data_IF_974828138142
#
_entry.id   IF_974828138142
#
_cell.length_a   1.000
_cell.length_b   1.000
_cell.length_c   1.000
_cell.angle_alpha   90.00
_cell.angle_beta   90.00
_cell.angle_gamma   90.00
#
_symmetry.space_group_name_H-M   'P 1'
#
loop_
_entity.id
_entity.type
_entity.pdbx_description
1 polymer ?
#
# COMPACT_ATOMS: atom_id res chain seq x y z
N UNK A 1 2.35 -14.80 -29.35
CA UNK A 1 2.79 -13.53 -29.37
C UNK A 1 4.29 -13.10 -29.02
N UNK A 2 4.88 -12.94 -30.38
CA UNK A 2 6.45 -12.26 -29.79
C UNK A 2 6.95 -11.49 -29.57
N UNK A 3 7.02 -11.27 -28.43
CA UNK A 3 7.26 -9.43 -27.84
C UNK A 3 8.97 -8.50 -28.02
N UNK A 4 9.64 -10.01 -28.05
CA UNK A 4 10.97 -9.43 -27.72
C UNK A 4 11.47 -9.13 -29.76
N UNK A 5 10.43 -9.01 -30.72
CA UNK A 5 10.59 -8.73 -31.89
C UNK A 5 10.16 -7.62 -32.10
N UNK A 6 9.21 -7.25 -31.11
CA UNK A 6 8.59 -5.44 -31.42
C UNK A 6 10.12 -4.00 -31.58
N UNK A 7 9.87 -3.72 -32.62
CA UNK A 7 10.35 -2.36 -33.00
C UNK A 7 8.99 -0.95 -32.22
N UNK A 8 9.90 -0.26 -32.10
CA UNK A 8 8.97 1.03 -31.14
C UNK A 8 8.84 1.74 -32.92
N UNK A 9 7.21 2.32 -33.58
CA UNK A 9 7.51 3.30 -34.28
C UNK A 9 7.23 4.82 -33.65
N UNK A 10 7.03 5.39 -35.12
CA UNK A 10 6.98 7.43 -34.37
C UNK A 10 5.55 7.45 -33.87
N UNK A 11 4.48 6.45 -33.82
CA UNK A 11 3.33 6.54 -33.75
C UNK A 11 2.93 5.45 -32.71
N UNK A 12 2.46 5.51 -31.01
CA UNK A 12 2.10 4.54 -30.58
C UNK A 12 1.10 3.49 -31.20
N UNK A 13 1.34 2.41 -31.02
CA UNK A 13 1.04 1.21 -31.51
C UNK A 13 0.22 0.15 -30.70
N UNK A 14 -0.59 -0.67 -31.17
CA UNK A 14 -1.02 -1.69 -30.21
C UNK A 14 -1.00 -3.07 -30.77
N UNK A 15 -0.26 -3.82 -30.39
CA UNK A 15 0.17 -5.34 -30.72
C UNK A 15 -1.37 -6.28 -29.97
N UNK A 16 -2.23 -6.78 -30.58
CA UNK A 16 -3.31 -7.26 -29.59
C UNK A 16 -2.30 -8.92 -28.94
N UNK A 17 -2.90 -9.94 -27.80
CA UNK A 17 -2.96 -10.81 -28.00
C UNK A 17 -4.14 -11.37 -27.87
N UNK A 18 -4.45 -11.82 -26.99
CA UNK A 18 -5.99 -12.78 -26.95
C UNK A 18 -7.32 -12.52 -25.74
N UNK A 19 -8.41 -12.54 -26.10
CA UNK A 19 -9.17 -12.72 -25.22
C UNK A 19 -9.65 -10.49 -24.44
N UNK A 20 -9.39 -10.02 -25.67
CA UNK A 20 -9.16 -8.23 -25.18
C UNK A 20 -7.75 -8.07 -24.48
N UNK A 21 -7.12 -8.70 -24.54
CA UNK A 21 -5.48 -8.40 -24.08
C UNK A 21 -4.35 -7.98 -25.21
N UNK A 22 -4.00 -6.71 -24.85
CA UNK A 22 -3.05 -5.96 -25.45
C UNK A 22 -1.57 -5.25 -25.38
N UNK A 23 -0.91 -5.15 -25.70
CA UNK A 23 0.37 -4.50 -25.61
C UNK A 23 0.87 -3.04 -26.44
N UNK A 24 0.37 -1.94 -25.62
CA UNK A 24 0.19 -0.68 -26.28
C UNK A 24 2.16 -0.44 -26.06
N UNK A 25 2.49 -0.03 -27.57
CA UNK A 25 4.40 0.04 -27.92
C UNK A 25 4.36 1.62 -27.96
N UNK A 26 4.90 2.55 -26.87
CA UNK A 26 5.28 3.69 -27.19
C UNK A 26 6.19 3.89 -27.96
N UNK A 27 6.02 5.17 -28.85
CA UNK A 27 7.24 6.00 -29.32
C UNK A 27 8.82 5.77 -28.47
N UNK A 28 8.47 6.37 -26.90
CA UNK A 28 9.54 6.13 -26.13
C UNK A 28 10.32 4.90 -26.23
N UNK A 29 9.47 3.92 -26.54
CA UNK A 29 10.13 2.47 -26.10
C UNK A 29 9.62 1.75 -24.73
N UNK A 30 8.67 2.41 -24.35
CA UNK A 30 7.78 1.81 -23.53
C UNK A 30 7.05 0.82 -23.82
N UNK A 31 6.25 -0.37 -22.85
CA UNK A 31 5.46 -1.19 -23.36
C UNK A 31 4.53 -1.74 -22.21
N UNK A 32 3.27 -0.70 -22.37
CA UNK A 32 1.95 -1.49 -21.45
C UNK A 32 1.44 -2.04 -21.76
N UNK A 33 0.96 -3.34 -20.53
CA UNK A 33 -0.16 -3.78 -21.27
C UNK A 33 -1.69 -3.20 -21.02
N UNK A 34 -2.49 -3.42 -21.82
CA UNK A 34 -3.68 -2.90 -21.80
C UNK A 34 -5.05 -4.09 -22.01
N UNK A 35 -5.95 -4.13 -20.88
CA UNK A 35 -7.35 -4.93 -21.00
C UNK A 35 -8.21 -4.18 -20.93
N UNK A 36 -8.71 -4.27 -22.36
CA UNK A 36 -10.52 -3.84 -22.42
C UNK A 36 -11.65 -5.01 -21.84
N UNK A 37 -12.26 -4.16 -21.23
CA UNK A 37 -13.47 -4.98 -20.59
C UNK A 37 -15.03 -4.57 -20.93
N UNK A 38 -15.64 -5.04 -20.49
CA UNK A 38 -17.21 -4.35 -20.33
C UNK A 38 -17.79 -4.42 -18.70
N UNK A 39 -17.92 -3.36 -18.52
CA UNK A 39 -19.04 -3.29 -17.36
C UNK A 39 -20.37 -2.47 -17.42
N UNK A 40 -21.33 -3.16 -16.70
CA UNK A 40 -22.48 -2.46 -16.67
C UNK A 40 -23.00 -1.80 -18.08
N UNK A 41 -22.78 -2.10 -19.00
CA UNK A 41 -22.80 -2.63 -20.82
C UNK A 41 -21.78 -1.19 -21.67
N UNK A 42 -20.66 -0.50 -20.54
CA UNK A 42 -19.77 0.68 -20.91
C UNK A 42 -18.52 -0.40 -21.04
N UNK A 43 -17.83 0.13 -22.34
CA UNK A 43 -16.10 -0.19 -22.49
C UNK A 43 -15.54 0.03 -21.23
N UNK A 44 -14.65 -0.34 -20.65
CA UNK A 44 -13.93 -0.04 -19.45
C UNK A 44 -12.63 -0.17 -19.91
N UNK A 45 -11.34 -0.05 -19.80
CA UNK A 45 -9.72 -0.51 -20.11
C UNK A 45 -9.22 -0.11 -18.68
N UNK A 46 -8.08 -1.27 -17.94
CA UNK A 46 -7.33 -1.44 -17.25
C UNK A 46 -5.80 -1.70 -17.67
N UNK A 47 -4.80 -1.19 -17.15
CA UNK A 47 -3.75 -1.91 -17.49
C UNK A 47 -3.32 -2.71 -16.27
N UNK A 48 -2.84 -4.36 -17.25
CA UNK A 48 -2.58 -5.14 -16.16
C UNK A 48 -1.06 -4.88 -15.63
N UNK A 49 0.11 -3.65 -16.25
CA UNK A 49 1.11 -3.46 -15.38
C UNK A 49 2.21 -3.23 -17.15
N UNK A 50 2.86 -3.07 -16.73
CA UNK A 50 4.48 -2.80 -17.70
C UNK A 50 5.35 -3.71 -18.13
N UNK A 51 5.70 -4.02 -19.25
CA UNK A 51 6.50 -5.00 -19.61
C UNK A 51 7.87 -4.15 -19.86
N UNK A 52 9.35 -4.79 -18.72
CA UNK A 52 9.30 -5.64 -18.93
C UNK A 52 8.74 -6.65 -17.39
N UNK A 53 8.89 -5.73 -16.47
CA UNK A 53 8.24 -6.25 -15.18
C UNK A 53 7.21 -7.21 -15.12
N UNK A 54 6.27 -6.90 -15.60
CA UNK A 54 5.05 -7.81 -16.06
C UNK A 54 5.71 -8.15 -17.04
N UNK A 55 5.78 -9.95 -17.49
CA UNK A 55 5.73 -10.73 -18.63
C UNK A 55 4.31 -11.26 -19.02
N UNK A 56 4.45 -11.60 -19.92
CA UNK A 56 2.85 -12.31 -20.85
C UNK A 56 2.16 -12.92 -20.14
N UNK A 57 2.81 -13.82 -19.26
CA UNK A 57 2.12 -14.90 -18.25
C UNK A 57 1.43 -14.25 -17.39
N UNK A 58 2.81 -13.55 -16.72
CA UNK A 58 1.71 -12.77 -15.66
C UNK A 58 0.76 -11.72 -16.24
N UNK A 59 0.86 -11.23 -17.38
CA UNK A 59 -0.16 -10.18 -17.97
C UNK A 59 -1.81 -11.04 -18.32
N UNK A 60 -1.46 -12.16 -18.60
CA UNK A 60 -2.53 -13.16 -18.62
C UNK A 60 -3.35 -13.69 -17.12
N UNK A 61 -2.65 -13.78 -16.62
CA UNK A 61 -2.94 -14.29 -14.88
C UNK A 61 -3.99 -13.32 -14.19
N UNK A 62 -3.11 -11.93 -14.51
CA UNK A 62 -4.00 -10.82 -13.94
C UNK A 62 -5.26 -10.39 -14.82
N UNK A 63 -5.18 -10.45 -16.33
CA UNK A 63 -6.64 -9.99 -16.92
C UNK A 63 -7.60 -11.60 -16.20
N UNK A 64 -6.97 -12.71 -16.77
CA UNK A 64 -8.43 -13.83 -15.90
C UNK A 64 -8.51 -13.39 -14.23
N UNK A 65 -7.78 -12.66 -13.42
CA UNK A 65 -8.50 -12.29 -12.18
C UNK A 65 -9.41 -11.54 -12.28
N UNK A 66 -8.94 -9.96 -13.21
CA UNK A 66 -10.01 -8.97 -13.76
C UNK A 66 -10.89 -9.48 -14.09
N UNK A 67 -11.13 -10.30 -15.26
CA UNK A 67 -12.06 -11.38 -15.58
C UNK A 67 -13.57 -12.15 -14.69
N UNK A 68 -12.43 -12.02 -13.85
CA UNK A 68 -13.39 -13.01 -12.46
C UNK A 68 -14.19 -11.99 -11.39
N UNK A 69 -13.60 -10.69 -11.77
CA UNK A 69 -13.96 -9.67 -10.48
C UNK A 69 -15.41 -8.83 -11.47
N UNK A 70 -15.17 -9.07 -12.97
CA UNK A 70 -16.02 -8.57 -13.99
C UNK A 70 -17.28 -9.47 -13.57
N UNK A 71 -17.22 -10.93 -13.34
CA UNK A 71 -18.16 -11.90 -13.54
C UNK A 71 -18.63 -11.97 -11.99
N UNK A 72 -18.23 -11.25 -11.33
CA UNK A 72 -19.16 -10.73 -9.47
C UNK A 72 -19.65 -9.80 -10.12
N UNK A 73 -19.73 -9.21 -10.87
CA UNK A 73 -20.14 -7.99 -10.68
C UNK A 73 -19.73 -6.56 -10.04
N UNK A 74 -17.97 -6.90 -9.94
CA UNK A 74 -17.25 -5.92 -9.39
C UNK A 74 -16.42 -4.94 -10.43
N UNK A 75 -16.16 -3.92 -10.27
CA UNK A 75 -15.34 -3.08 -11.15
C UNK A 75 -13.94 -3.81 -11.13
N UNK A 76 -12.97 -4.17 -11.57
CA UNK A 76 -11.36 -4.07 -11.11
C UNK A 76 -11.12 -3.01 -10.91
N UNK A 77 -11.12 -2.49 -11.74
CA UNK A 77 -10.17 -0.52 -11.38
C UNK A 77 -10.75 0.09 -9.99
N UNK A 78 -12.14 -0.11 -9.50
CA UNK A 78 -12.14 0.05 -8.21
C UNK A 78 -11.77 -0.87 -6.97
N UNK A 79 -11.74 -1.72 -7.43
CA UNK A 79 -10.94 -3.26 -6.54
C UNK A 79 -9.47 -2.68 -5.83
N UNK A 80 -9.13 -2.40 -7.57
CA UNK A 80 -7.67 -1.97 -7.06
C UNK A 80 -7.46 -0.90 -6.66
N UNK A 81 -8.37 0.31 -6.90
CA UNK A 81 -8.63 1.50 -6.03
C UNK A 81 -8.50 1.46 -4.81
N UNK A 82 -9.09 0.72 -4.06
CA UNK A 82 -9.88 0.03 -2.51
C UNK A 82 -8.68 -0.71 -2.13
N UNK A 83 -8.14 -1.54 -3.11
CA UNK A 83 -6.56 -1.82 -2.23
C UNK A 83 -5.61 -0.89 -2.27
N UNK A 84 -5.09 -0.26 -2.91
CA UNK A 84 -4.41 1.25 -2.88
C UNK A 84 -4.73 2.10 -1.76
N UNK A 85 -6.04 2.31 -1.47
CA UNK A 85 -6.16 3.07 -0.55
C UNK A 85 -6.57 1.94 1.19
N UNK A 86 -6.83 0.91 0.88
CA UNK A 86 -6.78 0.64 1.81
C UNK A 86 -5.35 0.15 2.62
N UNK A 87 -3.60 -0.13 1.65
CA UNK A 87 -2.95 -0.05 2.07
C UNK A 87 -2.57 1.29 2.48
N UNK A 88 -2.93 2.06 1.75
CA UNK A 88 -2.06 3.98 2.37
C UNK A 88 -3.20 3.91 3.48
N UNK A 89 -4.40 3.74 4.11
CA UNK A 89 -4.53 3.25 5.46
C UNK A 89 -4.14 3.08 6.23
N UNK A 90 -3.87 2.23 5.84
CA UNK A 90 -3.08 0.96 7.14
C UNK A 90 -1.38 1.37 7.58
N UNK A 91 -1.20 2.42 6.26
CA UNK A 91 -0.08 2.72 6.54
C UNK A 91 -0.01 4.46 7.17
N UNK A 92 -1.06 5.04 7.16
CA UNK A 92 -1.63 5.98 7.69
C UNK A 92 -2.51 5.82 9.35
N UNK A 93 -2.66 4.51 9.48
CA UNK A 93 -3.08 4.20 10.69
C UNK A 93 -1.58 3.36 11.23
N UNK A 94 -1.31 3.16 10.82
CA UNK A 94 0.34 2.96 11.95
C UNK A 94 0.26 4.14 13.27
N UNK A 95 0.54 2.87 14.26
CA UNK A 95 0.25 3.86 15.69
C UNK A 95 1.72 4.80 15.55
N UNK A 96 2.66 4.56 14.74
CA UNK A 96 3.42 5.84 15.00
C UNK A 96 3.02 6.95 14.61
N UNK A 97 2.12 7.48 13.66
CA UNK A 97 1.57 8.56 12.94
C UNK A 97 0.64 9.12 14.24
N UNK A 98 -0.10 7.96 14.46
CA UNK A 98 -1.49 8.83 15.70
C UNK A 98 -0.66 9.14 16.73
N UNK A 99 0.38 7.98 16.95
CA UNK A 99 1.06 8.59 18.68
C UNK A 99 1.70 10.30 18.60
N UNK A 100 2.15 9.90 17.56
CA UNK A 100 3.12 11.61 17.10
C UNK A 100 1.55 12.56 16.77
N UNK A 101 0.63 12.37 16.31
CA UNK A 101 -0.23 13.61 16.33
C UNK A 101 -0.89 13.64 17.28
N UNK A 102 -1.03 12.45 18.10
CA UNK A 102 -1.60 12.76 19.77
C UNK A 102 -0.71 13.43 20.55
N UNK A 103 0.62 13.53 20.41
CA UNK A 103 1.67 13.94 20.97
C UNK A 103 1.79 15.76 20.41
N UNK A 104 1.71 15.42 19.22
CA UNK A 104 1.71 17.19 19.05
C UNK A 104 0.69 18.36 19.25
N UNK A 105 -0.74 17.49 19.56
CA UNK A 105 -2.12 17.90 20.39
C UNK A 105 -1.39 18.32 21.61
N UNK A 106 -1.02 17.54 22.39
CA UNK A 106 -0.67 17.24 24.27
C UNK A 106 0.83 18.08 24.40
N UNK A 107 1.57 18.50 23.79
CA UNK A 107 2.81 19.44 23.64
C UNK A 107 2.79 20.46 23.71
N UNK A 108 1.67 20.96 23.33
CA UNK A 108 1.20 22.44 23.55
C UNK A 108 0.60 22.67 25.35
N UNK A 109 0.56 22.02 26.15
CA UNK A 109 0.54 21.82 27.34
C UNK A 109 1.58 21.90 28.28
N UNK A 110 2.58 21.11 27.67
CA UNK A 110 3.58 20.47 28.54
C UNK A 110 4.94 21.30 27.98
N UNK A 111 5.72 21.31 28.86
CA UNK A 111 6.94 21.55 28.46
C UNK A 111 7.67 21.13 27.65
N UNK A 112 8.52 21.57 27.04
CA UNK A 112 9.36 21.35 25.35
C UNK A 112 10.18 20.10 26.01
N UNK A 113 10.69 20.54 27.32
CA UNK A 113 11.49 19.18 27.73
C UNK A 113 10.56 17.72 27.98
N UNK A 114 9.82 18.30 28.43
CA UNK A 114 8.69 17.11 29.08
C UNK A 114 7.93 16.13 27.57
N UNK A 115 7.35 17.17 26.83
CA UNK A 115 7.32 16.52 25.79
C UNK A 115 8.03 15.65 24.88
N UNK A 116 9.92 16.46 24.72
CA UNK A 116 10.98 15.42 24.15
C UNK A 116 11.28 14.14 24.96
N UNK A 117 10.87 14.32 26.29
CA UNK A 117 11.43 12.69 26.83
C UNK A 117 9.70 11.85 26.34
N UNK A 118 8.80 12.07 26.19
CA UNK A 118 7.97 11.44 26.18
C UNK A 118 8.09 10.82 24.58
N UNK A 119 8.63 11.84 23.62
CA UNK A 119 8.43 11.22 22.34
C UNK A 119 10.01 10.44 22.39
N UNK A 120 11.23 10.67 22.77
CA UNK A 120 11.54 9.63 23.02
C UNK A 120 11.71 8.63 23.56
N UNK A 121 10.80 8.25 24.56
CA UNK A 121 10.03 6.84 24.84
C UNK A 121 9.18 6.20 23.99
N UNK A 122 8.25 7.27 23.28
CA UNK A 122 7.86 6.37 21.91
C UNK A 122 9.09 5.82 21.24
N UNK A 123 9.83 6.61 20.73
CA UNK A 123 10.97 6.30 19.71
C UNK A 123 11.57 5.38 20.30
N UNK A 124 12.31 4.88 21.29
CA UNK A 124 13.07 3.86 21.58
C UNK A 124 12.22 2.63 22.18
N UNK A 125 11.19 2.67 22.88
CA UNK A 125 10.65 1.65 23.37
C UNK A 125 9.27 1.30 22.96
N UNK A 126 8.71 1.92 22.12
CA UNK A 126 7.21 1.47 21.36
C UNK A 126 7.23 1.55 20.02
N UNK A 127 7.62 2.43 19.41
CA UNK A 127 7.53 2.23 17.92
C UNK A 127 8.42 0.92 17.23
N UNK A 128 9.95 0.98 17.57
CA UNK A 128 10.56 -0.24 17.34
C UNK A 128 9.43 -2.19 17.37
N UNK A 129 8.42 -1.77 18.44
CA UNK A 129 7.92 -3.44 18.74
C UNK A 129 6.23 -3.14 17.77
N UNK A 130 5.72 -1.86 17.52
CA UNK A 130 4.37 -1.44 17.58
C UNK A 130 4.34 -0.45 16.44
N UNK A 131 5.06 0.36 16.22
CA UNK A 131 4.92 1.54 15.60
C UNK A 131 4.59 1.58 14.29
N UNK A 132 5.02 0.86 13.12
CA UNK A 132 4.93 0.35 11.48
C UNK A 132 3.29 -0.23 11.48
N UNK A 133 2.68 -1.23 12.79
CA UNK A 133 1.52 -1.38 12.91
C UNK A 133 0.06 -0.92 13.02
N UNK A 134 -0.70 -1.10 11.93
CA UNK A 134 -2.17 -0.54 12.12
C UNK A 134 -2.93 -0.50 14.06
N UNK A 135 -3.33 0.65 14.06
CA UNK A 135 -3.94 0.54 15.63
C UNK A 135 -4.74 -0.44 15.58
N UNK A 136 -5.79 -0.91 14.59
CA UNK A 136 -6.79 -1.98 15.02
C UNK A 136 -5.88 -3.31 14.91
N UNK A 137 -5.10 -3.72 14.51
CA UNK A 137 -4.23 -4.68 14.58
C UNK A 137 -3.60 -5.46 15.99
N UNK A 138 -3.42 -3.83 16.63
CA UNK A 138 -2.86 -4.23 17.95
C UNK A 138 -3.25 -4.73 19.07
N UNK A 139 -3.06 -5.51 20.13
CA UNK A 139 -3.63 -6.68 20.82
C UNK A 139 -3.35 -5.80 21.96
N UNK A 140 -4.21 -5.52 23.33
CA UNK A 140 -3.81 -5.31 24.48
C UNK A 140 -2.70 -5.79 25.30
N UNK A 141 -2.37 -7.57 24.96
CA UNK A 141 -1.42 -8.04 25.42
C UNK A 141 -0.49 -7.56 24.85
N UNK A 142 -0.34 -7.25 23.52
CA UNK A 142 1.07 -6.84 23.16
C UNK A 142 1.75 -5.67 23.28
N UNK A 143 1.15 -4.49 23.83
CA UNK A 143 1.21 -3.45 24.50
C UNK A 143 1.77 -3.57 25.34
N UNK A 144 0.97 -4.40 26.50
CA UNK A 144 1.16 -4.74 27.74
C UNK A 144 2.55 -5.39 27.96
N UNK A 145 2.85 -6.41 26.92
CA UNK A 145 4.36 -7.05 26.85
C UNK A 145 5.67 -5.52 26.21
N UNK A 146 4.85 -4.89 26.26
CA UNK A 146 6.00 -3.76 25.42
C UNK A 146 6.64 -3.18 27.08
N UNK A 147 5.03 -2.56 27.50
CA UNK A 147 5.17 -1.84 28.36
C UNK A 147 5.90 -2.62 29.87
N UNK A 148 5.74 -4.04 29.98
CA UNK A 148 6.44 -4.80 30.60
C UNK A 148 8.01 -4.86 30.34
N UNK A 149 8.25 -4.72 29.07
CA UNK A 149 9.94 -4.67 28.36
C UNK A 149 10.68 -3.21 29.21
N UNK A 150 9.92 -2.05 29.19
CA UNK A 150 9.96 -1.00 29.22
C UNK A 150 10.72 -1.36 31.19
N UNK A 151 9.83 -1.49 31.99
CA UNK A 151 9.92 -2.50 33.05
C UNK A 151 10.98 -3.15 33.15
N UNK A 152 11.11 -3.71 32.81
CA UNK A 152 12.57 -4.65 32.85
C UNK A 152 13.79 -4.21 32.66
N UNK A 153 13.57 -2.61 31.93
CA UNK A 153 14.92 -2.50 31.40
C UNK A 153 15.46 -1.14 32.62
N UNK A 154 14.35 -1.23 33.60
CA UNK A 154 14.91 -0.23 34.71
C UNK A 154 14.24 1.20 34.33
N UNK A 155 13.63 1.20 33.79
CA UNK A 155 13.12 3.19 33.19
C UNK A 155 11.47 3.08 33.62
N UNK A 156 11.43 3.00 35.09
CA UNK A 156 10.05 3.14 35.94
C UNK A 156 9.40 4.01 36.10
N UNK A 157 10.07 5.79 35.90
CA UNK A 157 9.90 6.98 35.38
C UNK A 157 9.54 7.18 33.65
N UNK A 158 9.93 6.72 32.94
CA UNK A 158 9.50 6.97 31.15
C UNK A 158 8.04 5.48 31.20
N UNK A 159 8.03 4.90 32.01
CA UNK A 159 6.77 3.99 32.46
C UNK A 159 5.52 4.49 32.83
N UNK A 160 5.78 5.49 33.64
CA UNK A 160 4.59 6.32 34.48
C UNK A 160 4.17 7.53 33.51
N UNK A 161 5.13 7.95 32.84
CA UNK A 161 4.70 9.06 31.64
C UNK A 161 4.07 8.63 30.30
N UNK A 162 4.32 7.60 29.90
CA UNK A 162 3.91 6.60 28.85
C UNK A 162 2.40 6.04 28.83
N UNK A 163 2.13 5.33 30.30
CA UNK A 163 0.74 4.88 30.48
C UNK A 163 -0.49 5.60 30.25
#
# INVERSE_FOLDING_TARGET
MQIHCTKPEDKPYTLGDRQSLSLLIEPNRSKSWRFLYRYVGKPKMISPGVYPTINLADARSRRDDARKLVSEGKNPSEVRKEQKVALQTESESAFEKIATEWHQMKSAKWSAGYASDIMEAFQNDIFPYVGTRPIGEIKPLELLNVLRKIKKRGASEKMCKVR
#
